data_IF_695586831559
#
_entry.id   IF_695586831559
#
_cell.length_a   1.000
_cell.length_b   1.000
_cell.length_c   1.000
_cell.angle_alpha   90.00
_cell.angle_beta   90.00
_cell.angle_gamma   90.00
#
_symmetry.space_group_name_H-M   'P 1'
#
loop_
_entity.id
_entity.type
_entity.pdbx_description
1 polymer ?
#
# COMPACT_ATOMS: atom_id res chain seq x y z
N UNK A 1 11.16 12.89 15.98
CA UNK A 1 12.27 12.44 15.23
C UNK A 1 13.11 12.20 16.68
N UNK A 2 13.96 13.36 17.53
CA UNK A 2 15.00 13.20 17.92
C UNK A 2 14.77 12.51 19.51
N UNK A 3 14.07 11.87 19.33
CA UNK A 3 13.01 11.20 20.93
C UNK A 3 13.44 9.88 20.75
N UNK A 4 12.19 9.59 19.55
CA UNK A 4 11.91 7.49 19.39
C UNK A 4 13.54 7.22 18.56
N UNK A 5 14.10 8.21 18.10
CA UNK A 5 15.65 6.89 17.75
C UNK A 5 16.46 6.90 18.90
N UNK A 6 16.23 7.95 19.69
CA UNK A 6 17.30 7.56 21.32
C UNK A 6 16.22 6.68 22.08
N UNK A 7 15.13 6.25 22.19
CA UNK A 7 14.24 5.48 23.09
C UNK A 7 14.50 4.16 22.45
N UNK A 8 14.39 3.76 20.89
CA UNK A 8 14.78 2.49 20.44
C UNK A 8 16.18 2.12 20.45
N UNK A 9 17.17 3.19 20.32
CA UNK A 9 18.48 3.01 20.63
C UNK A 9 18.86 2.17 22.05
N UNK A 10 18.08 3.19 23.50
CA UNK A 10 18.37 2.52 24.64
C UNK A 10 17.94 1.06 24.58
N UNK A 11 16.29 0.82 23.90
CA UNK A 11 15.69 -0.84 24.41
C UNK A 11 16.60 -2.02 23.63
N UNK A 12 17.17 -1.54 21.94
CA UNK A 12 17.84 -2.07 21.40
C UNK A 12 19.25 -2.66 21.67
N UNK A 13 19.83 -1.25 22.53
CA UNK A 13 21.22 -1.37 23.40
C UNK A 13 21.26 -2.98 24.74
N UNK A 14 20.06 -2.28 25.90
CA UNK A 14 19.48 -2.98 26.75
C UNK A 14 19.35 -4.50 26.86
N UNK A 15 19.12 -4.72 25.30
CA UNK A 15 18.24 -6.37 24.70
C UNK A 15 19.73 -7.12 24.37
N UNK A 16 20.83 -6.09 23.99
CA UNK A 16 22.22 -7.21 23.32
C UNK A 16 22.96 -7.43 24.35
N UNK A 17 22.95 -6.85 25.75
CA UNK A 17 23.80 -7.75 26.51
C UNK A 17 23.06 -8.78 27.24
N UNK A 18 21.96 -8.68 27.49
CA UNK A 18 20.94 -10.18 28.08
C UNK A 18 21.61 -11.34 27.14
N UNK A 19 21.49 -11.06 25.81
CA UNK A 19 21.93 -12.21 24.78
C UNK A 19 23.36 -12.70 24.63
N UNK A 20 24.29 -11.91 25.20
CA UNK A 20 25.76 -12.11 25.09
C UNK A 20 25.88 -13.65 26.04
N UNK A 21 25.62 -14.38 26.94
CA UNK A 21 25.64 -15.30 28.53
C UNK A 21 25.51 -16.48 28.12
N UNK A 22 24.89 -16.64 26.72
CA UNK A 22 24.28 -18.32 26.83
C UNK A 22 24.90 -18.98 24.96
N UNK A 23 26.20 -18.59 24.98
CA UNK A 23 26.82 -20.09 24.11
C UNK A 23 27.62 -20.54 24.56
N UNK A 24 27.37 -22.04 24.83
CA UNK A 24 28.28 -22.95 25.18
C UNK A 24 28.07 -24.27 25.57
N UNK A 25 27.41 -25.21 24.43
CA UNK A 25 27.12 -26.79 24.17
C UNK A 25 27.16 -26.88 22.41
N UNK A 26 28.50 -28.07 22.15
CA UNK A 26 28.46 -28.19 20.87
C UNK A 26 27.54 -29.23 20.43
N UNK A 27 27.22 -29.78 19.09
CA UNK A 27 26.23 -30.19 18.99
C UNK A 27 26.40 -31.68 18.66
N UNK A 28 25.32 -32.79 19.17
CA UNK A 28 25.52 -34.16 18.49
C UNK A 28 24.68 -34.30 17.18
N UNK A 29 25.33 -35.60 16.91
CA UNK A 29 24.86 -35.99 15.67
C UNK A 29 23.39 -36.69 15.09
N UNK A 30 23.20 -36.37 13.80
CA UNK A 30 21.77 -36.51 13.20
C UNK A 30 21.60 -38.20 13.21
N UNK A 31 20.17 -38.45 13.81
CA UNK A 31 19.49 -39.78 13.64
C UNK A 31 18.09 -39.23 12.36
N UNK A 32 17.50 -40.23 11.76
CA UNK A 32 16.67 -39.90 10.41
C UNK A 32 15.58 -40.06 10.97
N UNK A 33 15.08 -39.80 9.13
CA UNK A 33 12.89 -38.66 9.46
C UNK A 33 12.33 -40.24 9.47
N UNK A 34 11.19 -39.70 10.39
CA UNK A 34 10.66 -40.80 10.12
C UNK A 34 9.35 -40.78 8.51
N UNK A 35 9.32 -41.68 8.09
CA UNK A 35 8.41 -42.10 6.88
C UNK A 35 7.06 -41.67 7.05
N UNK A 36 6.01 -40.59 5.62
CA UNK A 36 5.13 -40.47 5.29
C UNK A 36 4.14 -41.64 4.91
N UNK A 37 2.68 -42.30 4.86
CA UNK A 37 2.57 -43.16 3.84
C UNK A 37 2.26 -42.41 2.57
N UNK A 38 1.76 -42.85 1.42
CA UNK A 38 1.64 -42.63 0.47
C UNK A 38 0.09 -41.95 -0.25
N UNK A 39 0.34 -40.87 -1.01
CA UNK A 39 -0.95 -39.78 -1.69
C UNK A 39 -1.66 -40.90 -2.54
N UNK A 40 -2.98 -41.19 -2.34
CA UNK A 40 -3.45 -41.53 -4.20
C UNK A 40 -4.35 -40.50 -4.51
N UNK A 41 -4.48 -40.50 -6.21
CA UNK A 41 -5.17 -39.37 -6.95
C UNK A 41 -5.82 -40.46 -8.09
N UNK A 42 -6.71 -39.79 -8.66
CA UNK A 42 -8.00 -38.40 -8.47
C UNK A 42 -9.17 -39.54 -9.41
N UNK A 43 -10.46 -38.15 -8.59
CA UNK A 43 -12.14 -37.96 -9.08
C UNK A 43 -12.53 -39.19 -10.57
N UNK A 44 -13.56 -39.39 -10.53
CA UNK A 44 -14.65 -38.64 -11.57
C UNK A 44 -16.00 -38.82 -11.12
N UNK A 45 -16.78 -38.24 -11.44
CA UNK A 45 -18.36 -38.11 -12.35
C UNK A 45 -19.46 -37.53 -11.80
N UNK A 46 -19.92 -36.87 -13.28
CA UNK A 46 -20.64 -35.81 -13.20
C UNK A 46 -22.32 -36.37 -12.92
N UNK A 47 -23.21 -35.25 -13.31
CA UNK A 47 -24.34 -34.94 -13.09
C UNK A 47 -25.86 -35.60 -13.67
N UNK A 48 -27.00 -35.89 -12.79
CA UNK A 48 -28.31 -36.19 -12.62
C UNK A 48 -29.10 -36.17 -11.77
N UNK A 49 -30.19 -35.67 -11.58
CA UNK A 49 -31.54 -34.90 -12.46
C UNK A 49 -32.76 -35.26 -11.77
N UNK A 50 -33.40 -34.32 -12.08
CA UNK A 50 -35.32 -34.90 -11.53
C UNK A 50 -35.69 -34.18 -10.52
N UNK A 51 -36.53 -33.38 -10.40
CA UNK A 51 -37.83 -33.23 -10.60
C UNK A 51 -38.56 -33.59 -9.34
N UNK A 52 -39.53 -32.43 -9.09
CA UNK A 52 -40.53 -32.65 -8.03
C UNK A 52 -41.55 -31.21 -7.99
N UNK A 53 -42.58 -31.87 -8.99
CA UNK A 53 -43.82 -30.25 -8.89
C UNK A 53 -44.56 -30.63 -8.21
N UNK A 54 -45.37 -29.02 -7.80
CA UNK A 54 -46.28 -28.62 -6.58
C UNK A 54 -46.70 -27.61 -7.21
N UNK A 55 -47.97 -27.45 -7.50
CA UNK A 55 -48.77 -26.07 -7.79
C UNK A 55 -49.48 -25.75 -7.00
N UNK A 56 -49.65 -24.29 -7.41
CA UNK A 56 -50.54 -23.57 -6.24
C UNK A 56 -51.20 -21.98 -6.85
N UNK A 57 -52.03 -21.78 -7.60
CA UNK A 57 -52.81 -20.94 -7.81
C UNK A 57 -53.30 -19.69 -7.20
N UNK A 58 -53.34 -18.41 -7.36
CA UNK A 58 -54.12 -17.55 -6.72
C UNK A 58 -53.61 -16.04 -6.88
N UNK A 59 -54.49 -15.95 -7.71
CA UNK A 59 -54.81 -14.69 -8.91
C UNK A 59 -55.28 -13.74 -7.62
N UNK A 60 -55.72 -12.10 -8.23
CA UNK A 60 -56.14 -11.26 -7.72
C UNK A 60 -55.72 -10.02 -7.62
N UNK A 61 -56.04 -8.95 -9.05
CA UNK A 61 -55.59 -7.15 -9.30
C UNK A 61 -56.36 -6.46 -8.46
N UNK A 62 -55.82 -5.22 -9.15
CA UNK A 62 -56.39 -3.84 -8.94
C UNK A 62 -55.77 -2.75 -7.96
N UNK A 63 -55.47 -1.78 -7.78
CA UNK A 63 -55.32 -0.43 -8.86
C UNK A 63 -55.91 0.51 -8.01
N UNK A 64 -55.28 2.04 -8.71
CA UNK A 64 -55.60 3.09 -8.41
C UNK A 64 -54.20 4.19 -8.17
N UNK A 65 -54.38 4.67 -8.99
CA UNK A 65 -53.24 6.22 -9.10
C UNK A 65 -54.42 7.43 -8.60
N UNK A 66 -53.66 8.67 -8.15
CA UNK A 66 -54.10 9.75 -8.07
C UNK A 66 -52.77 10.75 -8.61
N UNK A 67 -53.48 12.08 -9.38
CA UNK A 67 -52.38 12.49 -10.10
C UNK A 67 -52.48 14.01 -9.02
N UNK A 68 -51.42 15.09 -9.89
CA UNK A 68 -51.59 16.66 -9.85
C UNK A 68 -51.37 17.65 -8.44
N UNK A 69 -51.42 18.83 -9.00
CA UNK A 69 -51.11 19.68 -10.11
C UNK A 69 -50.68 21.61 -8.82
N UNK A 70 -49.73 22.17 -9.93
CA UNK A 70 -49.96 23.04 -10.20
C UNK A 70 -49.07 24.04 -8.98
N UNK A 71 -48.45 25.00 -8.72
CA UNK A 71 -48.12 26.21 -10.60
C UNK A 71 -47.68 27.38 -9.79
N UNK A 72 -46.62 28.28 -10.71
CA UNK A 72 -46.87 29.52 -11.39
C UNK A 72 -46.72 31.19 -10.20
N UNK A 73 -45.82 31.76 -10.66
CA UNK A 73 -45.65 32.42 -11.93
C UNK A 73 -44.97 34.17 -11.97
N UNK A 74 -44.33 34.35 -12.90
CA UNK A 74 -43.98 35.41 -13.23
C UNK A 74 -42.94 36.43 -12.52
N UNK A 75 -42.18 37.88 -12.82
CA UNK A 75 -42.18 38.73 -14.14
C UNK A 75 -40.61 39.55 -14.16
N UNK A 76 -40.30 39.72 -15.34
CA UNK A 76 -39.45 41.14 -15.42
C UNK A 76 -39.05 41.45 -16.61
N UNK A 77 -39.14 41.85 -17.54
CA UNK A 77 -38.71 42.49 -19.11
C UNK A 77 -37.62 43.55 -19.36
N UNK A 78 -36.57 43.78 -20.30
CA UNK A 78 -36.01 45.34 -20.27
C UNK A 78 -35.23 45.25 -22.16
N UNK A 79 -35.42 45.54 -22.97
CA UNK A 79 -35.22 45.94 -23.95
C UNK A 79 -34.13 46.91 -24.72
N UNK A 80 -33.00 46.57 -25.66
CA UNK A 80 -32.28 47.77 -26.39
C UNK A 80 -31.61 47.32 -27.55
N UNK A 81 -31.55 47.94 -28.47
CA UNK A 81 -30.89 47.48 -30.02
C UNK A 81 -29.58 47.53 -29.98
N UNK A 82 -28.80 46.70 -30.63
CA UNK A 82 -27.88 46.70 -31.92
C UNK A 82 -27.44 47.89 -32.77
N UNK A 83 -26.35 47.62 -34.02
CA UNK A 83 -25.65 46.63 -34.54
C UNK A 83 -24.14 46.72 -34.10
N UNK A 84 -23.43 45.65 -35.03
CA UNK A 84 -23.32 44.27 -35.88
C UNK A 84 -21.96 44.04 -36.12
N UNK A 85 -22.21 42.16 -36.44
CA UNK A 85 -21.39 41.44 -36.65
C UNK A 85 -19.62 41.53 -37.58
N UNK A 86 -19.15 40.44 -37.84
CA UNK A 86 -19.03 38.67 -37.13
C UNK A 86 -17.66 38.32 -36.94
N UNK A 87 -17.72 37.03 -35.55
CA UNK A 87 -16.82 36.31 -36.16
C UNK A 87 -16.13 35.57 -35.22
N UNK A 88 -16.71 34.30 -34.38
CA UNK A 88 -16.18 33.20 -34.15
C UNK A 88 -17.54 32.12 -33.34
N UNK A 89 -17.71 30.74 -33.72
CA UNK A 89 -18.40 30.22 -32.74
C UNK A 89 -17.82 29.89 -31.19
N UNK A 90 -18.61 30.57 -30.32
CA UNK A 90 -18.22 29.78 -28.96
C UNK A 90 -19.58 28.29 -28.49
N UNK A 91 -19.40 27.43 -28.32
CA UNK A 91 -20.53 26.95 -27.77
C UNK A 91 -20.48 26.49 -26.22
N UNK A 92 -21.95 26.07 -25.40
CA UNK A 92 -21.71 26.28 -23.95
C UNK A 92 -21.33 24.99 -22.87
N UNK A 93 -21.37 25.34 -21.67
CA UNK A 93 -20.85 24.58 -20.80
C UNK A 93 -21.89 23.47 -20.60
N UNK A 94 -21.23 22.33 -20.80
CA UNK A 94 -21.87 20.84 -20.72
C UNK A 94 -21.67 20.12 -19.09
N UNK A 95 -22.74 19.97 -18.57
CA UNK A 95 -22.75 19.26 -17.45
C UNK A 95 -21.33 18.18 -17.17
N UNK A 96 -20.74 18.10 -16.28
CA UNK A 96 -19.71 17.06 -16.26
C UNK A 96 -20.39 16.08 -15.67
N UNK A 97 -20.95 14.96 -16.58
CA UNK A 97 -20.51 13.69 -16.11
C UNK A 97 -19.36 13.24 -15.79
N UNK A 98 -18.97 11.97 -14.41
CA UNK A 98 -17.58 11.50 -14.40
C UNK A 98 -16.65 10.56 -15.36
N UNK A 99 -15.65 11.15 -15.02
CA UNK A 99 -14.57 11.14 -16.07
C UNK A 99 -14.58 9.30 -15.84
N UNK A 100 -15.34 8.15 -16.93
CA UNK A 100 -14.51 6.88 -16.34
C UNK A 100 -13.16 6.67 -17.42
N UNK A 101 -12.52 6.49 -15.97
CA UNK A 101 -11.14 5.49 -16.73
C UNK A 101 -10.73 4.53 -17.80
N UNK A 102 -10.70 4.49 -18.95
CA UNK A 102 -10.43 3.39 -19.55
C UNK A 102 -9.04 2.97 -19.18
N UNK A 103 -9.78 1.24 -19.16
CA UNK A 103 -8.24 0.58 -18.57
C UNK A 103 -7.39 -0.10 -19.60
N UNK A 104 -6.47 0.24 -20.23
CA UNK A 104 -5.62 0.12 -21.66
C UNK A 104 -4.46 0.08 -21.24
N UNK A 105 -3.99 -0.22 -19.66
CA UNK A 105 -2.73 -0.77 -19.33
C UNK A 105 -3.15 -2.19 -18.74
N UNK A 106 -2.37 -3.36 -19.17
CA UNK A 106 -2.14 -4.28 -18.51
C UNK A 106 -1.96 -4.54 -16.99
N UNK A 107 -2.92 -4.93 -16.34
CA UNK A 107 -3.21 -4.90 -15.40
C UNK A 107 -2.37 -6.22 -14.69
N UNK A 108 -1.45 -5.34 -13.76
CA UNK A 108 -0.59 -6.88 -12.99
C UNK A 108 -1.42 -7.73 -12.76
N UNK A 109 -0.61 -9.47 -12.77
CA UNK A 109 -1.65 -10.24 -12.19
C UNK A 109 -2.00 -10.63 -10.71
N UNK A 110 -3.06 -10.91 -11.09
CA UNK A 110 -3.31 -10.64 -9.38
C UNK A 110 -2.39 -12.04 -8.62
N UNK A 111 -2.22 -11.27 -7.13
CA UNK A 111 -1.77 -12.22 -6.49
C UNK A 111 -2.27 -13.54 -6.09
N UNK A 112 -1.77 -14.70 -5.71
CA UNK A 112 -2.26 -16.01 -5.72
C UNK A 112 -2.75 -15.98 -4.21
N UNK A 113 -3.69 -16.57 -3.91
CA UNK A 113 -3.94 -16.98 -2.05
C UNK A 113 -5.54 -16.84 -1.68
N UNK A 114 -6.18 -16.84 -1.12
CA UNK A 114 -7.20 -16.91 -0.38
C UNK A 114 -7.69 -15.25 -0.68
N UNK A 115 -8.51 -15.20 -1.39
CA UNK A 115 -9.41 -13.98 -1.68
C UNK A 115 -10.20 -14.03 -0.32
N UNK A 116 -9.73 -12.42 0.06
CA UNK A 116 -10.43 -11.94 1.37
C UNK A 116 -10.98 -10.34 1.11
N UNK A 117 -11.65 -9.94 1.71
CA UNK A 117 -12.29 -8.45 1.63
C UNK A 117 -13.26 -7.86 2.58
N UNK A 118 -13.08 -6.42 3.00
CA UNK A 118 -13.57 -5.52 3.82
C UNK A 118 -14.73 -4.66 2.98
N UNK A 119 -15.43 -4.34 4.22
CA UNK A 119 -16.09 -3.38 3.58
C UNK A 119 -16.03 -1.59 3.48
N UNK A 120 -15.92 -1.46 2.36
CA UNK A 120 -15.37 0.18 2.37
C UNK A 120 -15.84 1.17 2.53
N UNK A 121 -14.70 2.11 2.81
CA UNK A 121 -14.99 3.72 3.40
C UNK A 121 -14.22 3.26 4.64
N UNK A 122 -14.93 4.50 5.81
CA UNK A 122 -14.23 4.34 6.91
C UNK A 122 -13.45 3.50 7.61
N UNK A 123 -12.24 3.48 8.01
CA UNK A 123 -11.93 2.20 9.11
C UNK A 123 -11.22 2.82 9.93
N UNK A 124 -12.00 2.72 10.90
CA UNK A 124 -11.47 2.73 12.59
C UNK A 124 -10.46 1.44 13.45
N UNK A 125 -10.55 0.66 12.42
CA UNK A 125 -9.47 -0.54 13.12
C UNK A 125 -8.67 -0.83 12.04
N UNK A 126 -6.92 -1.65 11.99
CA UNK A 126 -6.56 -1.90 10.72
C UNK A 126 -6.83 -3.15 10.67
N UNK A 127 -7.42 -2.77 8.84
CA UNK A 127 -7.54 -3.99 7.94
C UNK A 127 -6.34 -5.31 8.24
N UNK A 128 -6.53 -6.48 8.53
CA UNK A 128 -5.55 -7.23 8.98
C UNK A 128 -5.77 -8.17 7.56
N UNK A 129 -4.33 -8.50 6.68
CA UNK A 129 -4.50 -8.99 5.36
C UNK A 129 -3.42 -10.51 5.97
N UNK A 130 -4.45 -11.99 6.47
CA UNK A 130 -3.34 -12.83 7.18
C UNK A 130 -2.44 -13.58 6.27
N UNK A 131 -1.76 -13.94 6.39
CA UNK A 131 -0.40 -15.25 6.00
C UNK A 131 -1.20 -15.82 4.86
N UNK A 132 -0.96 -15.64 3.47
CA UNK A 132 -1.15 -16.29 2.17
C UNK A 132 -2.68 -15.92 1.74
N UNK A 133 -3.49 -14.68 2.50
CA UNK A 133 -4.21 -14.04 1.93
C UNK A 133 -4.18 -13.26 1.24
N UNK A 134 -5.39 -13.02 -0.19
CA UNK A 134 -4.96 -11.93 -0.85
C UNK A 134 -6.33 -11.11 -0.09
N UNK A 135 -5.93 -10.00 -0.24
CA UNK A 135 -7.39 -8.54 0.05
C UNK A 135 -7.54 -8.11 -1.53
N UNK A 136 -8.59 -8.61 -2.06
CA UNK A 136 -9.03 -7.61 -3.38
C UNK A 136 -9.91 -6.77 -2.73
N UNK A 137 -9.32 -5.00 -3.20
CA UNK A 137 -10.36 -4.08 -2.79
C UNK A 137 -11.48 -3.56 -4.18
N UNK A 138 -11.25 -4.91 -5.37
CA UNK A 138 -12.10 -4.22 -6.73
C UNK A 138 -12.02 -3.20 -6.84
N UNK A 139 -11.40 -2.08 -6.48
CA UNK A 139 -10.81 -0.60 -6.64
C UNK A 139 -11.48 0.50 -6.07
N UNK A 140 -12.51 -0.11 -5.20
CA UNK A 140 -13.37 0.76 -3.79
C UNK A 140 -12.06 1.13 -3.10
N UNK A 141 -12.85 2.41 -2.10
CA UNK A 141 -11.87 3.17 -1.45
C UNK A 141 -11.73 2.74 -0.17
N UNK A 142 -10.58 2.75 0.55
CA UNK A 142 -10.85 2.16 2.06
C UNK A 142 -10.12 4.04 3.02
N UNK A 143 -10.96 4.40 3.76
CA UNK A 143 -10.20 5.56 4.37
C UNK A 143 -9.93 5.39 5.90
N UNK A 144 -8.53 5.99 6.21
CA UNK A 144 -8.45 5.64 7.69
C UNK A 144 -9.03 6.36 8.41
N UNK A 145 -9.86 6.25 9.24
CA UNK A 145 -10.49 6.78 10.32
C UNK A 145 -9.66 7.70 11.64
N UNK A 146 -10.38 8.41 11.96
CA UNK A 146 -9.95 8.86 13.51
C UNK A 146 -9.38 8.22 14.40
N UNK A 147 -9.81 6.92 14.77
CA UNK A 147 -8.84 5.42 15.62
C UNK A 147 -7.79 5.85 15.32
N UNK A 148 -7.90 5.33 13.85
CA UNK A 148 -6.31 5.34 13.13
C UNK A 148 -4.96 6.53 13.06
N UNK A 149 -5.70 7.59 13.46
CA UNK A 149 -4.74 8.43 13.10
C UNK A 149 -5.12 10.12 12.40
N UNK A 150 -4.78 10.81 12.77
CA UNK A 150 -5.10 12.35 11.50
C UNK A 150 -4.70 12.05 10.42
N UNK A 151 -3.26 11.47 10.09
CA UNK A 151 -2.92 11.45 8.78
C UNK A 151 -1.67 12.98 8.67
N UNK A 152 -1.20 13.32 9.82
CA UNK A 152 -0.40 13.99 9.90
C UNK A 152 1.15 13.58 10.14
N UNK A 153 1.92 14.09 10.76
CA UNK A 153 3.39 13.60 10.89
C UNK A 153 3.86 13.21 12.20
N UNK A 154 2.72 12.83 12.92
CA UNK A 154 2.54 11.69 14.02
C UNK A 154 3.11 10.73 14.02
N UNK A 155 4.12 10.01 14.77
CA UNK A 155 4.70 8.91 14.38
C UNK A 155 3.71 7.60 15.40
N UNK A 156 2.89 7.90 15.73
CA UNK A 156 2.19 6.56 17.21
C UNK A 156 0.67 6.85 15.68
N UNK A 157 0.54 7.00 14.76
CA UNK A 157 -0.34 6.36 14.26
C UNK A 157 -0.66 5.24 13.87
N UNK A 158 -2.12 4.18 13.87
CA UNK A 158 -2.08 3.16 13.21
C UNK A 158 -2.37 2.62 12.15
N UNK A 159 -2.02 1.97 11.42
CA UNK A 159 -1.82 1.42 9.81
C UNK A 159 -3.35 1.61 9.25
N UNK A 160 -3.53 1.86 7.99
CA UNK A 160 -4.66 1.32 7.60
C UNK A 160 -4.76 -0.51 7.14
N UNK A 161 -3.97 -0.75 6.90
CA UNK A 161 -3.54 -2.31 6.32
C UNK A 161 -2.86 -2.95 7.11
N UNK A 162 -2.42 -3.78 7.93
CA UNK A 162 -1.52 -4.87 8.01
C UNK A 162 -1.09 -6.43 7.26
N UNK A 163 0.06 -6.51 6.86
CA UNK A 163 -0.31 -7.56 5.95
C UNK A 163 0.75 -8.20 6.32
N UNK A 164 0.62 -9.42 7.16
CA UNK A 164 1.13 -10.73 7.32
C UNK A 164 2.11 -11.09 6.09
N UNK A 165 3.31 -11.95 6.94
CA UNK A 165 4.44 -13.09 5.92
C UNK A 165 3.43 -13.36 4.70
N UNK A 166 4.08 -13.65 4.01
CA UNK A 166 2.98 -14.14 2.68
C UNK A 166 1.37 -13.35 2.09
N UNK A 167 1.05 -12.83 3.01
CA UNK A 167 -0.25 -11.75 2.54
C UNK A 167 -0.31 -11.10 1.16
N UNK A 168 -1.09 -10.30 0.59
CA UNK A 168 -0.67 -9.96 -0.47
C UNK A 168 -2.11 -8.63 -0.61
N UNK A 169 -2.32 -7.07 -1.15
CA UNK A 169 -3.27 -6.31 -1.31
C UNK A 169 -3.07 -6.10 -2.50
N UNK A 170 -4.46 -5.99 -3.02
CA UNK A 170 -4.51 -5.39 -4.54
C UNK A 170 -5.56 -4.79 -5.09
N UNK A 171 -5.66 -3.29 -6.05
CA UNK A 171 -7.03 -2.81 -6.41
C UNK A 171 -7.71 -1.95 -5.22
N UNK A 172 -6.60 -1.72 -4.41
CA UNK A 172 -7.54 -0.85 -3.31
C UNK A 172 -7.07 0.86 -3.53
N UNK A 173 -7.54 1.48 -3.35
CA UNK A 173 -7.81 3.21 -2.89
C UNK A 173 -7.83 3.67 -1.68
N UNK A 174 -7.14 3.91 -1.35
CA UNK A 174 -6.81 4.17 -0.13
C UNK A 174 -6.32 5.81 0.06
N UNK A 175 -6.95 6.67 1.43
CA UNK A 175 -6.48 7.83 1.76
C UNK A 175 -6.96 7.88 3.38
N UNK A 176 -6.73 8.93 3.59
CA UNK A 176 -7.29 9.58 5.24
C UNK A 176 -6.37 9.71 6.45
N UNK A 177 -6.46 9.35 7.53
CA UNK A 177 -5.63 9.35 8.98
C UNK A 177 -4.99 7.68 8.95
N UNK A 178 -4.02 7.73 10.04
CA UNK A 178 -3.12 6.78 10.21
C UNK A 178 -1.76 5.99 9.56
N UNK A 179 -1.28 5.45 9.27
CA UNK A 179 0.20 4.82 8.92
C UNK A 179 0.30 4.06 7.80
N UNK A 180 -0.53 4.24 6.66
CA UNK A 180 -0.71 3.41 5.41
C UNK A 180 -0.61 1.96 5.52
N UNK A 181 0.25 0.94 4.97
CA UNK A 181 0.41 -0.69 4.97
C UNK A 181 1.32 -0.79 5.60
N UNK A 182 1.23 -1.68 6.62
CA UNK A 182 2.43 -2.10 6.99
C UNK A 182 2.71 -3.76 6.50
N UNK A 183 4.04 -3.97 6.38
CA UNK A 183 4.38 -5.43 5.95
C UNK A 183 5.43 -5.97 7.16
N UNK A 184 4.92 -6.75 7.81
CA UNK A 184 5.30 -7.80 8.68
C UNK A 184 6.31 -8.29 8.25
N UNK A 185 6.20 -9.77 7.22
CA UNK A 185 6.91 -10.03 6.38
C UNK A 185 6.56 -9.73 4.76
N UNK A 186 7.37 -10.87 4.23
CA UNK A 186 6.71 -10.53 2.77
C UNK A 186 5.52 -10.64 2.51
N UNK A 187 5.79 -9.65 1.62
CA UNK A 187 4.33 -9.20 0.23
C UNK A 187 4.04 -8.64 -0.47
N UNK A 188 3.15 -8.60 -1.12
CA UNK A 188 2.89 -7.74 -2.82
C UNK A 188 1.39 -6.50 -1.99
N UNK A 189 1.68 -5.10 -2.74
CA UNK A 189 1.02 -4.81 -3.34
C UNK A 189 1.02 -4.40 -4.81
N UNK A 190 0.16 -4.62 -5.26
CA UNK A 190 -0.42 -4.25 -6.60
C UNK A 190 -1.69 -3.79 -7.06
N UNK A 191 -1.47 -2.74 -7.81
CA UNK A 191 -2.64 -1.88 -8.69
C UNK A 191 -3.01 -1.15 -7.66
N UNK A 192 -2.62 -0.77 -6.47
CA UNK A 192 -3.15 0.33 -5.06
C UNK A 192 -2.94 1.81 -5.82
N UNK A 193 -3.48 2.53 -5.52
CA UNK A 193 -3.42 3.69 -5.17
C UNK A 193 -4.10 4.64 -4.32
N UNK A 194 -2.75 5.48 -3.59
CA UNK A 194 -2.88 6.03 -2.77
C UNK A 194 -2.92 7.66 -3.03
N UNK A 195 -4.30 8.32 -2.40
CA UNK A 195 -4.68 9.20 -3.48
C UNK A 195 -4.33 10.62 -2.11
N UNK A 196 -4.02 9.93 -1.28
CA UNK A 196 -3.67 11.77 -0.34
C UNK A 196 -2.83 10.92 0.66
N UNK A 197 -1.29 10.65 0.79
CA UNK A 197 -0.06 9.77 1.87
C UNK A 197 -0.61 10.64 2.78
N UNK A 198 -0.91 9.21 3.83
CA UNK A 198 -0.65 10.10 5.12
C UNK A 198 0.39 10.40 6.18
N UNK A 199 1.02 9.36 7.18
CA UNK A 199 2.39 9.57 7.34
C UNK A 199 3.44 9.37 6.20
N UNK A 200 3.15 8.00 6.37
CA UNK A 200 3.78 6.82 5.16
C UNK A 200 2.63 6.14 4.31
N UNK A 201 2.90 6.06 3.04
CA UNK A 201 2.22 5.35 2.30
C UNK A 201 2.36 3.80 2.52
N UNK A 202 3.65 3.27 3.02
CA UNK A 202 4.08 1.89 3.12
C UNK A 202 5.04 1.81 3.94
N UNK A 203 5.10 0.56 5.06
CA UNK A 203 6.31 0.84 5.91
C UNK A 203 6.17 -0.99 5.69
N UNK A 204 7.54 -1.31 5.68
CA UNK A 204 8.39 -2.71 6.22
C UNK A 204 8.93 -2.55 7.68
N UNK A 205 8.53 -3.63 7.94
CA UNK A 205 8.45 -3.77 9.50
C UNK A 205 10.08 -4.20 9.81
N UNK A 206 10.29 -3.61 10.99
CA UNK A 206 11.81 -3.91 12.01
C UNK A 206 11.00 -4.81 13.09
N UNK A 207 12.05 -5.07 13.96
CA UNK A 207 11.86 -5.89 15.23
C UNK A 207 10.61 -5.06 15.66
N UNK A 208 10.48 -4.16 16.25
CA UNK A 208 9.79 -2.65 16.96
C UNK A 208 8.57 -2.44 16.85
N UNK A 209 8.06 -2.17 15.00
CA UNK A 209 6.86 -2.33 14.89
C UNK A 209 6.04 -3.39 14.56
N UNK A 210 7.09 -4.56 13.76
CA UNK A 210 6.87 -5.76 13.61
C UNK A 210 5.61 -6.38 14.95
N UNK A 211 6.32 -6.20 15.97
CA UNK A 211 5.82 -6.68 17.51
C UNK A 211 4.37 -5.85 17.75
N UNK A 212 4.04 -4.90 18.02
CA UNK A 212 3.23 -4.11 17.63
C UNK A 212 2.10 -4.85 16.57
N UNK A 213 2.54 -4.76 15.43
CA UNK A 213 1.50 -4.93 14.58
C UNK A 213 1.24 -6.17 14.34
N UNK A 214 2.05 -7.28 15.05
CA UNK A 214 1.45 -8.88 15.01
C UNK A 214 0.63 -8.94 16.33
N UNK A 215 0.83 -8.15 17.43
CA UNK A 215 -0.53 -8.33 18.56
C UNK A 215 -1.65 -7.66 18.45
N UNK A 216 -1.92 -6.71 17.44
CA UNK A 216 -2.89 -6.08 16.31
C UNK A 216 -3.68 -7.36 15.59
N UNK A 217 -2.82 -8.05 14.41
CA UNK A 217 -3.08 -8.57 13.48
C UNK A 217 -3.40 -10.40 14.67
N UNK A 218 -2.82 -10.62 16.14
CA UNK A 218 -3.36 -11.90 16.63
C UNK A 218 -2.20 -12.81 16.24
N UNK A 219 -0.85 -12.62 15.66
CA UNK A 219 -0.30 -13.32 15.52
C UNK A 219 1.14 -13.57 15.61
N UNK A 220 2.01 -14.17 15.10
CA UNK A 220 3.31 -14.41 15.36
C UNK A 220 4.15 -12.92 14.73
N UNK A 221 4.82 -12.43 15.28
CA UNK A 221 5.98 -11.22 14.85
C UNK A 221 7.33 -12.32 14.06
N UNK A 222 7.55 -13.56 14.13
CA UNK A 222 8.13 -13.89 13.60
C UNK A 222 8.26 -14.05 12.07
N UNK A 223 9.36 -13.66 11.39
CA UNK A 223 9.39 -14.11 10.04
C UNK A 223 10.72 -14.67 9.56
N UNK A 224 10.63 -15.78 8.44
CA UNK A 224 11.84 -17.11 8.35
C UNK A 224 12.76 -15.57 6.96
N UNK A 225 14.00 -15.39 7.44
CA UNK A 225 14.51 -15.26 6.74
C UNK A 225 14.46 -13.45 6.30
N UNK A 226 14.97 -12.73 5.00
CA UNK A 226 14.67 -11.77 4.37
C UNK A 226 13.64 -11.74 4.19
N UNK A 227 12.82 -11.11 4.43
CA UNK A 227 11.00 -10.17 3.70
C UNK A 227 11.60 -9.87 2.29
N UNK A 228 10.73 -9.95 1.47
CA UNK A 228 10.48 -9.54 0.04
C UNK A 228 9.12 -9.02 0.07
N UNK A 229 8.93 -7.87 -0.13
CA UNK A 229 8.14 -6.50 -0.40
C UNK A 229 8.23 -6.35 -2.21
N UNK A 230 6.86 -6.21 -2.68
CA UNK A 230 6.83 -6.38 -3.48
C UNK A 230 5.97 -5.32 -4.28
N UNK A 231 6.39 -3.49 -4.31
CA UNK A 231 5.31 -2.92 -4.75
C UNK A 231 5.31 -2.11 -6.18
N UNK A 232 3.40 -2.91 -6.80
CA UNK A 232 3.75 -3.31 -8.57
C UNK A 232 2.30 -2.55 -8.60
N UNK A 233 2.85 -1.26 -9.73
CA UNK A 233 1.84 -0.80 -10.60
C UNK A 233 0.89 0.13 -9.49
N UNK A 234 1.81 0.67 -8.84
CA UNK A 234 1.02 1.88 -7.45
C UNK A 234 1.06 3.22 -7.94
N UNK A 235 0.27 3.85 -7.24
CA UNK A 235 0.32 5.53 -7.62
C UNK A 235 0.22 6.26 -5.92
N UNK A 236 1.12 6.75 -5.91
CA UNK A 236 1.00 7.31 -4.38
C UNK A 236 1.10 8.97 -4.76
N UNK A 237 0.21 9.78 -3.86
CA UNK A 237 0.20 11.07 -4.15
C UNK A 237 0.41 12.05 -2.73
N UNK A 238 1.17 12.74 -2.79
CA UNK A 238 0.86 13.93 -1.53
C UNK A 238 2.39 13.47 -0.29
N UNK A 239 2.99 12.60 -0.06
CA UNK A 239 3.76 12.46 0.32
C UNK A 239 4.06 13.85 1.00
N UNK A 240 4.03 13.89 2.60
CA UNK A 240 4.63 15.08 2.86
C UNK A 240 6.06 14.74 3.26
N UNK A 241 6.58 13.58 3.69
CA UNK A 241 8.10 12.90 3.98
C UNK A 241 8.01 11.90 3.19
N UNK A 242 7.50 10.54 3.24
CA UNK A 242 8.31 9.65 2.70
C UNK A 242 7.63 8.62 2.29
N UNK A 243 7.56 8.11 1.25
CA UNK A 243 6.89 7.23 0.42
C UNK A 243 6.75 5.62 1.38
N UNK A 244 7.64 5.56 1.17
CA UNK A 244 8.38 3.99 1.97
C UNK A 244 9.07 4.12 3.23
N UNK A 245 8.39 3.89 4.25
CA UNK A 245 9.48 3.73 5.06
C UNK A 245 10.41 2.47 5.43
N UNK A 246 11.52 1.87 5.72
CA UNK A 246 11.86 0.91 5.87
C UNK A 246 12.86 0.74 7.50
N UNK A 247 12.43 -0.15 8.29
CA UNK A 247 12.63 0.08 9.57
C UNK A 247 13.18 -1.53 9.70
N UNK A 248 13.16 -2.23 8.67
CA UNK A 248 14.31 -3.53 8.80
C UNK A 248 14.77 -4.28 7.77
N UNK A 249 15.79 -5.13 7.64
CA UNK A 249 15.89 -5.44 6.48
C UNK A 249 15.25 -6.22 5.67
N UNK A 250 14.82 -5.50 3.85
CA UNK A 250 13.91 -6.81 2.98
C UNK A 250 15.08 -6.79 2.01
N UNK A 251 14.00 -7.41 1.35
CA UNK A 251 14.47 -7.23 -0.33
C UNK A 251 13.36 -6.19 -1.01
N UNK A 252 13.30 -5.52 -1.88
CA UNK A 252 12.16 -4.65 -2.11
C UNK A 252 12.35 -4.66 -3.75
N UNK A 253 10.59 -4.90 -4.54
CA UNK A 253 10.79 -4.35 -5.57
C UNK A 253 9.97 -3.25 -5.43
N UNK A 254 9.82 -2.17 -6.40
CA UNK A 254 9.39 -1.20 -6.96
C UNK A 254 8.99 -1.46 -8.33
N UNK A 255 7.90 -1.33 -9.46
CA UNK A 255 7.46 -1.97 -10.10
C UNK A 255 6.45 -1.38 -10.81
N UNK A 256 6.87 -0.18 -11.98
CA UNK A 256 5.78 0.52 -12.61
C UNK A 256 5.42 1.46 -11.97
N UNK A 257 5.32 1.80 -10.90
CA UNK A 257 5.07 2.61 -9.82
C UNK A 257 5.00 4.48 -10.24
N UNK A 258 4.26 4.88 -9.84
CA UNK A 258 4.39 7.00 -9.86
C UNK A 258 3.97 7.36 -8.72
N UNK A 259 5.11 8.38 -8.43
CA UNK A 259 4.67 9.31 -7.29
C UNK A 259 4.79 10.57 -7.50
N UNK A 260 3.70 11.28 -7.03
CA UNK A 260 3.61 12.72 -7.57
C UNK A 260 3.27 13.62 -6.43
N UNK A 261 4.68 13.85 -5.82
CA UNK A 261 4.71 14.62 -4.90
C UNK A 261 5.30 13.98 -3.29
N UNK A 262 6.73 13.88 -3.23
CA UNK A 262 6.97 13.19 -2.03
C UNK A 262 8.25 14.33 -1.48
N UNK A 263 8.92 13.67 0.09
CA UNK A 263 10.29 14.61 0.75
C UNK A 263 11.22 13.43 -0.13
N UNK A 264 10.92 11.72 -0.15
CA UNK A 264 11.64 10.86 -0.78
C UNK A 264 10.54 9.95 -0.79
N UNK A 265 11.34 8.79 -1.60
CA UNK A 265 10.34 8.00 -2.27
C UNK A 265 10.75 6.58 -1.11
N UNK A 266 11.88 6.46 -1.27
CA UNK A 266 12.20 4.79 0.01
C UNK A 266 13.25 6.05 1.30
N UNK A 267 13.15 5.19 2.06
CA UNK A 267 13.88 5.78 3.75
C UNK A 267 14.29 4.80 4.21
N UNK A 268 15.21 4.67 4.71
CA UNK A 268 15.89 3.28 5.46
C UNK A 268 15.53 3.67 6.58
N UNK A 269 15.07 3.12 7.83
CA UNK A 269 14.98 4.37 9.47
C UNK A 269 16.21 5.22 9.69
N UNK A 270 16.47 6.25 10.15
CA UNK A 270 17.16 6.77 10.07
C UNK A 270 18.24 6.73 11.17
N UNK A 271 19.53 7.09 10.68
CA UNK A 271 20.76 6.84 12.05
C UNK A 271 21.07 4.91 11.74
N UNK A 272 20.14 4.26 11.87
CA UNK A 272 20.34 3.04 11.61
C UNK A 272 21.11 2.40 10.29
N UNK A 273 22.33 1.75 11.09
CA UNK A 273 23.45 1.29 10.15
C UNK A 273 23.28 -0.41 9.76
N UNK A 274 22.14 -0.71 10.68
CA UNK A 274 22.15 -2.39 10.53
C UNK A 274 20.94 -2.82 9.95
N UNK A 275 20.07 -1.71 8.71
CA UNK A 275 18.94 -2.43 7.90
C UNK A 275 19.58 -2.36 6.33
N UNK A 276 19.76 -4.12 6.27
CA UNK A 276 20.75 -4.46 4.72
C UNK A 276 19.83 -4.39 3.83
N UNK A 277 19.17 -3.44 3.26
CA UNK A 277 18.16 -3.68 2.48
C UNK A 277 18.16 -3.80 1.03
N UNK A 278 17.89 -4.54 0.51
CA UNK A 278 18.02 -4.14 -0.61
C UNK A 278 16.99 -4.09 -2.04
N UNK A 279 16.78 -2.33 -2.97
CA UNK A 279 15.80 -1.63 -3.67
C UNK A 279 16.18 -2.16 -4.71
N UNK A 280 15.18 -2.76 -5.51
CA UNK A 280 15.06 -2.22 -6.94
C UNK A 280 13.92 -1.96 -7.29
N UNK A 281 14.24 -0.56 -7.98
CA UNK A 281 13.50 0.42 -9.14
C UNK A 281 13.17 -0.13 -10.67
N UNK A 282 11.84 -0.27 -11.06
CA UNK A 282 12.02 -0.44 -12.14
C UNK A 282 10.64 0.35 -13.29
N UNK A 283 11.19 0.86 -14.40
CA UNK A 283 10.05 1.34 -14.84
C UNK A 283 8.96 2.37 -14.12
N UNK A 284 9.54 3.16 -12.99
CA UNK A 284 8.74 4.31 -12.54
C UNK A 284 9.07 5.47 -13.06
N UNK A 285 7.38 6.18 -12.47
CA UNK A 285 7.66 7.32 -12.71
C UNK A 285 7.53 8.44 -11.23
N UNK A 286 9.00 9.08 -10.88
CA UNK A 286 8.81 9.92 -9.68
C UNK A 286 8.77 11.01 -9.91
N UNK A 287 7.85 11.85 -9.56
CA UNK A 287 7.78 13.40 -10.11
C UNK A 287 7.17 14.66 -8.93
N UNK A 288 8.04 15.59 -8.57
CA UNK A 288 7.66 16.52 -7.58
C UNK A 288 8.51 15.85 -6.04
N UNK A 289 9.72 15.39 -6.15
CA UNK A 289 10.29 14.35 -5.43
C UNK A 289 11.29 15.53 -4.80
N UNK A 290 10.98 15.81 -3.69
CA UNK A 290 11.63 17.25 -2.94
C UNK A 290 13.46 17.06 -2.54
N UNK A 291 13.74 15.58 -2.18
CA UNK A 291 15.06 15.27 -1.97
C UNK A 291 15.64 14.25 -2.36
N UNK A 292 15.18 12.99 -2.20
CA UNK A 292 15.75 11.58 -3.28
C UNK A 292 15.35 10.45 -3.22
N UNK A 293 15.27 9.61 -4.16
CA UNK A 293 14.33 8.14 -4.25
C UNK A 293 14.67 7.46 -3.32
N UNK A 294 16.17 7.16 -3.45
CA UNK A 294 16.47 6.19 -2.25
C UNK A 294 17.53 7.04 -1.44
N UNK A 295 16.96 7.17 0.07
CA UNK A 295 17.81 7.57 1.16
C UNK A 295 18.23 6.46 2.00
N UNK A 296 19.73 6.39 2.35
CA UNK A 296 19.80 5.47 3.68
C UNK A 296 21.20 6.02 4.23
N UNK A 297 21.39 5.25 5.99
CA UNK A 297 22.46 5.77 6.12
C UNK A 297 23.38 4.47 6.91
N UNK A 298 22.45 3.16 6.15
CA UNK A 298 23.19 1.82 5.87
C UNK A 298 24.34 1.96 5.13
N UNK A 299 25.63 1.43 5.39
CA UNK A 299 26.27 0.64 4.57
C UNK A 299 26.11 -0.21 3.91
N UNK A 300 25.03 -1.04 4.46
CA UNK A 300 24.54 -2.34 3.67
C UNK A 300 23.14 -2.32 2.75
N UNK A 301 22.04 -1.26 2.96
CA UNK A 301 21.27 -1.01 1.97
C UNK A 301 21.83 -0.59 0.64
N UNK A 302 21.36 -1.35 -0.71
CA UNK A 302 21.33 -0.71 -1.73
C UNK A 302 20.51 -0.46 -2.39
N UNK A 303 20.65 0.12 -3.52
CA UNK A 303 19.56 0.65 -4.72
C UNK A 303 19.73 0.02 -6.21
N UNK A 304 19.01 -0.46 -7.11
CA UNK A 304 19.31 -0.52 -8.08
C UNK A 304 18.21 0.13 -9.04
N UNK A 305 18.50 1.31 -9.98
CA UNK A 305 17.76 1.84 -10.80
C UNK A 305 17.81 1.80 -12.25
N UNK A 306 16.18 1.27 -12.70
CA UNK A 306 16.42 0.60 -14.49
C UNK A 306 15.28 1.32 -15.05
N UNK A 307 15.22 2.46 -16.00
CA UNK A 307 13.72 2.75 -16.88
C UNK A 307 13.15 3.75 -15.60
N UNK A 308 13.89 4.51 -14.71
CA UNK A 308 13.25 5.26 -14.26
C UNK A 308 13.60 6.62 -14.55
N UNK A 309 12.40 7.36 -14.24
CA UNK A 309 12.00 8.84 -14.47
C UNK A 309 12.16 9.88 -13.29
N UNK A 310 12.76 10.42 -13.47
CA UNK A 310 12.89 11.50 -12.16
C UNK A 310 13.29 12.88 -12.03
N UNK A 311 12.41 13.81 -11.27
CA UNK A 311 12.97 15.08 -10.95
C UNK A 311 13.48 15.26 -9.73
N UNK A 312 13.62 14.30 -9.17
CA UNK A 312 14.15 14.12 -7.51
C UNK A 312 15.40 14.78 -7.59
N UNK A 313 15.90 15.76 -7.14
CA UNK A 313 17.75 16.69 -6.96
C UNK A 313 18.66 15.20 -6.84
N UNK A 314 18.87 14.51 -6.16
CA UNK A 314 19.44 13.33 -5.83
C UNK A 314 18.44 12.11 -6.27
N UNK A 315 19.12 11.25 -7.01
CA UNK A 315 18.37 10.04 -6.90
C UNK A 315 18.70 9.13 -5.90
N UNK A 316 20.02 9.01 -5.44
CA UNK A 316 20.59 8.53 -4.56
C UNK A 316 21.21 9.19 -3.41
N UNK A 317 20.99 9.07 -2.29
CA UNK A 317 21.75 9.87 -1.26
C UNK A 317 22.52 8.55 0.08
N UNK A 318 23.23 8.02 -0.18
CA UNK A 318 24.08 6.96 0.98
C UNK A 318 25.21 7.49 1.01
N UNK A 319 25.98 6.55 1.87
CA UNK A 319 27.21 6.68 2.58
C UNK A 319 28.22 6.08 1.55
N UNK A 320 28.07 5.63 0.57
CA UNK A 320 28.85 5.31 -0.57
C UNK A 320 27.92 5.20 -1.54
N UNK A 321 28.74 5.66 -3.11
CA UNK A 321 28.33 5.31 -4.32
C UNK A 321 28.07 4.19 -4.71
N UNK A 322 28.54 3.29 -4.09
CA UNK A 322 28.60 1.80 -4.74
C UNK A 322 27.21 0.86 -4.68
N UNK A 323 26.44 1.68 -3.58
CA UNK A 323 25.10 1.65 -2.55
C UNK A 323 23.87 1.53 -3.81
N UNK A 324 24.21 2.74 -5.07
CA UNK A 324 23.74 3.11 -6.36
C UNK A 324 24.02 2.93 -7.66
N UNK A 325 23.54 1.37 -7.53
CA UNK A 325 23.74 1.21 -9.03
C UNK A 325 22.77 1.75 -10.36
N UNK A 326 23.17 2.03 -11.10
CA UNK A 326 22.16 2.77 -11.97
C UNK A 326 21.65 4.30 -12.10
N UNK A 327 22.15 4.50 -11.04
CA UNK A 327 21.88 6.51 -10.25
C UNK A 327 22.84 7.03 -10.93
N UNK A 328 22.20 8.64 -11.53
CA UNK A 328 23.57 9.61 -12.01
C UNK A 328 23.42 10.94 -10.76
N UNK A 329 22.74 10.72 -10.06
CA UNK A 329 22.88 11.93 -8.85
C UNK A 329 22.94 10.93 -7.78
N UNK A 330 24.13 10.79 -7.31
CA UNK A 330 24.17 10.26 -6.02
C UNK A 330 24.98 11.39 -5.21
N UNK A 331 24.19 11.65 -3.93
CA UNK A 331 24.56 12.20 -2.68
C UNK A 331 25.30 11.68 -1.28
N UNK A 332 26.14 12.57 -0.27
CA UNK A 332 26.00 12.10 1.01
C UNK A 332 24.96 12.95 1.83
N UNK A 333 24.57 12.89 2.60
CA UNK A 333 23.77 13.62 3.71
C UNK A 333 24.23 12.79 5.17
N UNK A 334 24.88 13.28 6.50
CA UNK A 334 24.87 12.40 7.83
C UNK A 334 23.56 12.62 8.36
N UNK A 335 23.03 11.81 8.86
CA UNK A 335 22.35 11.82 9.78
C UNK A 335 22.13 12.55 10.85
N UNK A 336 21.37 13.92 11.15
CA UNK A 336 21.32 15.07 12.03
C UNK A 336 20.32 14.98 13.16
N UNK A 337 19.75 13.59 13.66
CA UNK A 337 18.67 13.69 14.23
C UNK A 337 16.96 13.50 14.10
#
# INVERSE_FOLDING_TARGET
MLAYCMQRMLSDMLQRQDRASSDGQLPATPNPAPSMPPSGPPCSTTPGGQHGRGNGDGSGGNGGGYKGNGGNSANGAGNGASPGNPGRPTTPPGNGQPVTSNPSGTQAPLPSGKVVTAPPGVQNKPIVVHKGEVFDGKGQTYIGGPSLGKGDQDEHQQPLFIVEDGGSLCNVHMKGGGDGVHFIGSGKMVNCVNEDVSEDAVTIDGQGNRDHDARIAGSSPEVSGRPKVEIINCTFNGAADKVVQDNGTADVVMSGCTVNGAGKVFRTNGGHSDIDTHLQVENCDFNQVKEAIFRTDSPGATVLLRDTKTDAPEEVIAPNASQAVGATRIGHKAYSG
#
